data_IF_001728666378
#
_entry.id   IF_001728666378
#
_cell.length_a   1.000
_cell.length_b   1.000
_cell.length_c   1.000
_cell.angle_alpha   90.00
_cell.angle_beta   90.00
_cell.angle_gamma   90.00
#
_symmetry.space_group_name_H-M   'P 1'
#
loop_
_entity.id
_entity.type
_entity.pdbx_description
1 polymer ?
#
# COMPACT_ATOMS: atom_id res chain seq x y z
N UNK A 1 -26.66 19.48 49.77
CA UNK A 1 -26.18 18.95 48.51
C UNK A 1 -26.51 17.87 48.79
N UNK A 2 -27.74 17.24 48.69
CA UNK A 2 -28.65 16.33 49.36
C UNK A 2 -28.61 14.92 48.53
N UNK A 3 -29.35 14.08 49.04
CA UNK A 3 -29.52 12.41 49.28
C UNK A 3 -30.36 12.14 47.87
N UNK A 4 -31.01 13.28 46.94
CA UNK A 4 -31.58 13.42 45.76
C UNK A 4 -30.30 12.83 44.68
N UNK A 5 -29.42 13.38 45.16
CA UNK A 5 -27.87 13.15 43.54
C UNK A 5 -27.34 11.87 44.07
N UNK A 6 -27.78 11.24 45.18
CA UNK A 6 -27.01 9.75 45.69
C UNK A 6 -28.07 8.75 44.71
N UNK A 7 -29.33 8.93 44.43
CA UNK A 7 -30.45 8.15 44.34
C UNK A 7 -30.26 8.20 42.80
N UNK A 8 -29.89 9.16 42.11
CA UNK A 8 -29.91 9.50 40.64
C UNK A 8 -29.00 8.82 40.23
N UNK A 9 -27.75 9.02 40.83
CA UNK A 9 -26.47 8.15 40.76
C UNK A 9 -26.69 6.12 40.06
N UNK A 10 -27.44 6.21 41.95
CA UNK A 10 -27.30 4.51 41.68
C UNK A 10 -28.74 4.39 40.91
N UNK A 11 -29.32 4.86 40.10
CA UNK A 11 -30.38 4.49 39.38
C UNK A 11 -29.54 4.41 37.76
N UNK A 12 -28.62 5.22 37.60
CA UNK A 12 -27.70 5.03 36.42
C UNK A 12 -26.66 3.81 36.56
N UNK A 13 -26.15 3.59 37.57
CA UNK A 13 -24.79 3.05 38.02
C UNK A 13 -25.41 1.51 38.04
N UNK A 14 -26.77 1.42 38.29
CA UNK A 14 -27.16 -0.71 38.45
C UNK A 14 -27.18 -1.03 37.20
N UNK A 15 -28.02 -0.21 36.23
CA UNK A 15 -28.20 -0.77 34.95
C UNK A 15 -27.01 -1.47 34.39
N UNK A 16 -25.78 -0.25 34.52
CA UNK A 16 -24.76 -0.68 33.57
C UNK A 16 -23.77 -1.71 34.89
N UNK A 17 -23.99 -1.63 35.67
CA UNK A 17 -23.37 -2.98 36.65
C UNK A 17 -24.06 -4.29 36.36
N UNK A 18 -24.95 -4.23 36.63
CA UNK A 18 -26.06 -5.75 35.87
C UNK A 18 -25.49 -5.90 34.74
N UNK A 19 -25.16 -4.85 33.78
CA UNK A 19 -24.88 -5.80 32.14
C UNK A 19 -23.26 -5.87 32.02
N UNK A 20 -22.62 -5.55 32.72
CA UNK A 20 -21.12 -5.46 32.69
C UNK A 20 -21.05 -7.18 33.46
N UNK A 21 -21.52 -7.42 34.24
CA UNK A 21 -21.96 -8.31 35.17
C UNK A 21 -22.58 -9.75 34.07
N UNK A 22 -23.35 -9.52 33.71
CA UNK A 22 -23.70 -10.66 33.04
C UNK A 22 -22.91 -11.15 31.68
N UNK A 23 -22.62 -9.72 31.33
CA UNK A 23 -21.31 -10.05 29.72
C UNK A 23 -20.25 -10.75 30.27
N UNK A 24 -19.89 -10.31 31.79
CA UNK A 24 -18.48 -10.94 32.22
C UNK A 24 -18.88 -12.36 32.79
N UNK A 25 -20.06 -12.85 33.12
CA UNK A 25 -20.39 -14.33 33.44
C UNK A 25 -20.54 -15.00 32.24
N UNK A 26 -20.97 -14.28 30.71
CA UNK A 26 -21.11 -15.02 29.50
C UNK A 26 -20.19 -15.16 28.92
N UNK A 27 -18.88 -14.41 29.27
CA UNK A 27 -17.67 -14.20 28.56
C UNK A 27 -16.66 -15.38 29.51
N UNK A 28 -16.99 -15.76 30.57
CA UNK A 28 -16.26 -16.57 31.57
C UNK A 28 -16.89 -17.96 31.26
N UNK A 29 -17.90 -18.02 31.14
CA UNK A 29 -18.78 -19.41 30.73
C UNK A 29 -18.23 -19.97 29.51
N UNK A 30 -17.85 -19.01 28.56
CA UNK A 30 -17.94 -19.56 26.75
C UNK A 30 -16.38 -19.42 26.74
N UNK A 31 -15.16 -18.53 27.67
CA UNK A 31 -13.80 -19.22 27.73
C UNK A 31 -13.80 -20.90 28.41
N UNK A 32 -14.54 -21.19 29.35
CA UNK A 32 -14.43 -22.55 30.26
C UNK A 32 -15.06 -23.81 29.13
N UNK A 33 -16.15 -23.45 28.31
CA UNK A 33 -16.17 -24.26 26.92
C UNK A 33 -15.87 -24.03 25.74
N UNK A 34 -14.31 -23.50 25.55
CA UNK A 34 -13.56 -23.57 24.12
C UNK A 34 -14.49 -22.71 23.49
N UNK A 35 -15.88 -22.25 23.64
CA UNK A 35 -16.19 -21.42 22.31
C UNK A 35 -15.77 -19.51 22.75
N UNK A 36 -15.68 -19.15 21.50
CA UNK A 36 -15.28 -17.72 21.34
C UNK A 36 -15.74 -16.83 22.16
N UNK A 37 -15.09 -15.44 22.36
CA UNK A 37 -16.43 -14.83 23.29
C UNK A 37 -17.66 -14.10 22.49
N UNK A 38 -18.35 -13.98 23.50
CA UNK A 38 -19.57 -13.26 22.85
C UNK A 38 -19.41 -11.91 21.74
N UNK A 39 -19.83 -11.85 20.83
CA UNK A 39 -19.62 -10.63 20.02
C UNK A 39 -18.21 -10.21 19.12
N UNK A 40 -17.48 -11.50 19.26
CA UNK A 40 -16.51 -11.53 18.24
C UNK A 40 -17.14 -12.48 17.46
N UNK A 41 -16.65 -11.72 16.34
CA UNK A 41 -17.10 -12.53 14.59
C UNK A 41 -15.82 -12.45 13.77
N UNK A 42 -15.89 -14.09 13.71
CA UNK A 42 -14.62 -13.93 12.66
C UNK A 42 -14.65 -14.28 10.96
N UNK A 43 -15.98 -13.24 11.01
CA UNK A 43 -16.29 -13.53 9.50
C UNK A 43 -15.21 -12.76 8.54
N UNK A 44 -15.20 -12.88 7.53
CA UNK A 44 -14.01 -12.25 6.20
C UNK A 44 -15.02 -11.66 5.26
N UNK A 45 -14.97 -10.20 5.09
CA UNK A 45 -15.82 -9.22 4.34
C UNK A 45 -14.63 -8.97 3.24
N UNK A 46 -15.49 -8.85 2.03
CA UNK A 46 -14.85 -7.82 1.54
C UNK A 46 -15.72 -6.67 1.08
N UNK A 47 -15.12 -5.75 0.89
CA UNK A 47 -15.69 -4.20 0.36
C UNK A 47 -15.23 -3.35 -0.88
N UNK A 48 -16.41 -3.04 -1.70
CA UNK A 48 -15.86 -2.32 -3.36
C UNK A 48 -15.79 -0.95 -3.26
N UNK A 49 -14.91 -0.37 -3.58
CA UNK A 49 -14.78 1.40 -3.09
C UNK A 49 -14.48 1.84 -4.45
N UNK A 50 -14.71 2.66 -5.06
CA UNK A 50 -14.91 3.35 -6.77
C UNK A 50 -14.68 4.88 -6.69
N UNK A 51 -14.28 5.12 -5.22
CA UNK A 51 -14.29 6.84 -5.51
C UNK A 51 -12.69 6.35 -5.77
N UNK A 52 -12.11 7.91 -6.28
CA UNK A 52 -11.28 8.55 -7.07
C UNK A 52 -10.31 8.06 -6.23
N UNK A 53 -9.96 9.31 -4.94
CA UNK A 53 -9.39 9.00 -3.80
C UNK A 53 -9.88 8.72 -2.11
N UNK A 54 -9.96 7.86 -1.50
CA UNK A 54 -10.38 7.65 -0.50
C UNK A 54 -9.58 6.63 0.73
N UNK A 55 -9.70 6.76 1.79
CA UNK A 55 -8.65 6.51 2.99
C UNK A 55 -9.26 4.98 3.09
N UNK A 56 -8.97 3.83 3.33
CA UNK A 56 -9.43 2.47 3.51
C UNK A 56 -8.72 2.14 4.97
N UNK A 57 -8.86 1.98 5.96
CA UNK A 57 -7.88 1.50 6.65
C UNK A 57 -8.87 0.15 7.46
N UNK A 58 -8.82 -0.89 7.54
CA UNK A 58 -8.90 -1.74 7.72
C UNK A 58 -8.59 -2.19 9.44
N UNK A 59 -9.71 -2.34 10.26
CA UNK A 59 -8.74 -2.71 11.77
C UNK A 59 -8.01 -3.79 11.51
N UNK A 60 -6.49 -3.54 12.75
CA UNK A 60 -5.67 -4.56 12.59
C UNK A 60 -5.17 -4.90 14.23
N UNK A 61 -4.96 -5.63 14.73
CA UNK A 61 -3.82 -5.57 16.12
C UNK A 61 -2.42 -5.92 15.99
N UNK A 62 -2.28 -5.58 14.40
CA UNK A 62 -0.49 -5.37 14.21
C UNK A 62 -0.32 -4.11 13.50
N UNK A 63 0.74 -4.28 12.34
CA UNK A 63 0.91 -2.85 11.64
C UNK A 63 -0.45 -2.58 11.51
N UNK A 64 -0.89 -1.31 10.98
CA UNK A 64 -1.76 -0.43 10.43
C UNK A 64 -1.00 0.06 9.00
N UNK A 65 -2.48 -0.36 8.35
CA UNK A 65 -2.41 -0.18 6.59
C UNK A 65 -3.59 0.86 6.27
N UNK A 66 -3.04 1.70 5.24
CA UNK A 66 -4.20 2.78 4.62
C UNK A 66 -4.18 1.69 3.28
N UNK A 67 -5.09 1.78 2.23
CA UNK A 67 -5.27 1.55 1.18
C UNK A 67 -5.93 2.59 0.26
N UNK A 68 -5.74 3.57 -0.64
CA UNK A 68 -6.76 4.33 -1.52
C UNK A 68 -6.57 3.71 -2.96
N UNK A 69 -7.35 4.03 -3.68
CA UNK A 69 -7.55 4.02 -4.59
C UNK A 69 -7.15 4.98 -5.93
N UNK A 70 -6.50 5.99 -5.29
CA UNK A 70 -6.08 6.92 -5.88
C UNK A 70 -5.89 7.36 -6.92
N UNK A 71 -6.82 7.82 -7.90
CA UNK A 71 -6.70 8.63 -9.27
C UNK A 71 -6.57 9.63 -9.24
N UNK A 72 -5.09 10.19 -8.48
CA UNK A 72 -4.78 10.89 -8.59
C UNK A 72 -4.64 12.00 -10.15
N UNK A 73 -3.95 11.21 -11.13
CA UNK A 73 -4.09 11.69 -12.29
C UNK A 73 -5.42 11.74 -13.41
N UNK A 74 -6.39 12.31 -12.70
CA UNK A 74 -7.62 12.17 -13.09
C UNK A 74 -8.14 13.13 -12.75
N UNK A 75 -8.84 14.57 -13.21
CA UNK A 75 -9.46 16.01 -12.29
C UNK A 75 -11.11 15.65 -12.55
N UNK A 76 -10.88 15.92 -11.03
CA UNK A 76 -12.39 16.09 -10.46
C UNK A 76 -13.44 16.17 -11.24
N UNK A 77 -13.52 16.88 -12.83
CA UNK A 77 -14.48 16.92 -13.58
C UNK A 77 -14.07 15.61 -14.62
N UNK A 78 -13.68 14.73 -14.77
CA UNK A 78 -13.54 13.36 -15.68
C UNK A 78 -14.83 13.11 -15.79
N UNK A 79 -15.15 13.12 -17.23
CA UNK A 79 -16.45 12.38 -17.86
C UNK A 79 -15.86 11.65 -18.99
N UNK A 80 -14.53 11.36 -18.80
CA UNK A 80 -14.08 10.48 -20.28
C UNK A 80 -14.34 9.26 -19.72
N UNK A 81 -14.04 7.99 -20.47
CA UNK A 81 -14.37 5.97 -20.13
C UNK A 81 -13.56 6.15 -19.37
N UNK A 82 -14.03 4.78 -18.34
CA UNK A 82 -13.14 3.88 -17.74
C UNK A 82 -13.09 4.73 -16.22
N UNK A 83 -12.68 3.77 -15.45
CA UNK A 83 -12.24 3.70 -14.06
C UNK A 83 -11.81 2.67 -13.08
N UNK A 84 -11.74 2.74 -11.84
CA UNK A 84 -10.79 2.05 -11.10
C UNK A 84 -11.80 1.72 -9.69
N UNK A 85 -12.23 0.07 -9.03
CA UNK A 85 -12.55 -0.32 -8.36
C UNK A 85 -11.73 -0.98 -8.10
N UNK A 86 -11.21 -0.73 -6.12
CA UNK A 86 -10.67 -1.48 -5.18
C UNK A 86 -11.80 -2.74 -4.64
N UNK A 87 -10.85 -3.34 -4.28
CA UNK A 87 -11.73 -4.02 -3.77
C UNK A 87 -10.87 -4.93 -2.14
N UNK A 88 -11.00 -4.75 -1.15
CA UNK A 88 -10.39 -4.73 0.37
C UNK A 88 -11.16 -5.81 1.06
N UNK A 89 -10.26 -6.83 1.36
CA UNK A 89 -10.45 -8.06 2.31
C UNK A 89 -10.04 -7.90 3.38
N UNK A 90 -11.24 -7.98 4.69
CA UNK A 90 -10.63 -7.46 6.11
C UNK A 90 -11.11 -8.42 7.02
N UNK A 91 -10.38 -8.81 7.97
CA UNK A 91 -11.60 -9.64 8.98
C UNK A 91 -11.83 -8.68 10.00
N UNK A 92 -13.28 -9.23 10.16
CA UNK A 92 -14.17 -8.57 11.42
C UNK A 92 -13.34 -8.43 12.77
N UNK A 93 -12.94 -9.61 13.44
CA UNK A 93 -11.93 -9.66 14.43
C UNK A 93 -10.89 -8.78 14.58
N UNK A 94 -10.09 -8.79 13.47
CA UNK A 94 -8.60 -7.20 13.12
C UNK A 94 -7.67 -8.41 13.26
N UNK A 95 -7.82 -9.69 13.34
CA UNK A 95 -6.60 -10.67 13.05
C UNK A 95 -5.65 -11.34 11.69
N UNK A 96 -4.56 -11.18 11.45
CA UNK A 96 -3.75 -11.41 10.31
C UNK A 96 -3.02 -12.49 10.58
N UNK A 97 -2.74 -12.88 10.02
CA UNK A 97 -1.59 -14.39 10.06
C UNK A 97 -0.35 -13.84 11.11
N UNK A 98 0.05 -12.68 10.72
CA UNK A 98 1.20 -11.88 11.47
C UNK A 98 0.49 -10.85 12.04
N UNK A 99 1.60 -10.06 12.28
CA UNK A 99 1.36 -8.40 13.32
C UNK A 99 1.85 -7.51 11.71
N UNK A 100 2.71 -8.33 10.73
CA UNK A 100 2.90 -7.32 9.87
C UNK A 100 1.97 -8.14 8.26
N UNK A 101 1.52 -8.33 8.72
CA UNK A 101 0.36 -9.05 7.32
C UNK A 101 -0.88 -7.94 7.13
N UNK A 102 -0.51 -7.27 5.87
CA UNK A 102 -1.60 -6.75 5.59
C UNK A 102 -2.56 -7.29 5.38
N UNK A 103 -4.19 -6.95 4.78
CA UNK A 103 -5.34 -6.96 3.88
C UNK A 103 -5.08 -7.57 2.68
N UNK A 104 -5.88 -8.56 2.19
CA UNK A 104 -5.76 -8.92 0.69
C UNK A 104 -6.50 -8.11 0.31
N UNK A 105 -5.87 -7.18 -0.90
CA UNK A 105 -6.59 -6.61 -1.70
C UNK A 105 -6.76 -6.78 -3.49
N UNK A 106 -7.17 -6.41 -4.36
CA UNK A 106 -7.45 -6.30 -5.68
C UNK A 106 -7.74 -4.57 -6.37
N UNK A 107 -7.50 -4.55 -7.46
CA UNK A 107 -7.92 -3.27 -8.32
C UNK A 107 -8.68 -3.92 -9.84
N UNK A 108 -9.73 -3.41 -9.97
CA UNK A 108 -10.12 -3.52 -11.32
C UNK A 108 -10.07 -1.85 -12.54
N UNK A 109 -9.13 -2.24 -13.06
CA UNK A 109 -9.41 -0.97 -14.11
C UNK A 109 -9.28 -0.98 -15.18
N UNK A 110 -9.85 0.08 -15.97
CA UNK A 110 -9.29 0.28 -17.61
C UNK A 110 -9.86 2.09 -17.73
N UNK A 111 -8.44 2.28 -18.15
CA UNK A 111 -8.35 3.46 -19.02
C UNK A 111 -7.62 3.91 -20.18
N UNK A 112 -8.46 4.55 -21.53
CA UNK A 112 -7.71 5.23 -22.21
C UNK A 112 -6.50 5.70 -21.98
N UNK A 113 -5.48 5.61 -22.95
CA UNK A 113 -4.32 6.31 -22.96
C UNK A 113 -4.35 7.78 -22.71
N UNK A 114 -3.34 8.31 -21.31
CA UNK A 114 -3.29 9.82 -21.07
C UNK A 114 -2.59 10.44 -22.18
N UNK A 115 -2.35 11.90 -21.68
CA UNK A 115 -1.45 12.53 -22.32
C UNK A 115 0.02 12.35 -22.70
N UNK A 116 0.88 12.27 -23.40
CA UNK A 116 2.53 11.82 -22.97
C UNK A 116 2.84 12.55 -21.96
N UNK A 117 2.43 13.67 -21.34
CA UNK A 117 2.96 14.53 -20.13
C UNK A 117 2.17 14.36 -18.41
N UNK A 118 1.52 13.47 -18.72
CA UNK A 118 1.01 12.52 -17.89
C UNK A 118 0.12 11.64 -18.29
N UNK A 119 0.71 10.24 -18.19
CA UNK A 119 0.14 9.33 -18.71
C UNK A 119 -0.85 8.58 -17.67
N UNK A 120 -0.28 8.59 -16.32
CA UNK A 120 -0.93 7.70 -14.87
C UNK A 120 -1.88 8.63 -14.66
N UNK A 121 -3.08 7.91 -14.97
CA UNK A 121 -4.19 8.10 -14.11
C UNK A 121 -4.50 8.04 -12.32
N UNK A 122 -3.73 6.86 -12.66
CA UNK A 122 -3.79 6.59 -10.89
C UNK A 122 -2.73 5.08 -10.21
N UNK A 123 -2.39 5.40 -8.94
CA UNK A 123 -1.77 4.88 -8.28
C UNK A 123 -2.39 4.08 -7.18
N UNK A 124 -2.90 3.51 -7.52
CA UNK A 124 -4.24 2.73 -6.14
C UNK A 124 -2.92 1.77 -5.12
N UNK A 125 -3.26 2.26 -4.25
CA UNK A 125 -1.59 1.33 -3.28
C UNK A 125 -2.33 1.13 -1.78
N UNK A 126 -1.84 0.39 -0.98
CA UNK A 126 -1.54 0.38 0.42
C UNK A 126 -0.21 0.84 0.98
N UNK A 127 -0.13 1.64 1.62
CA UNK A 127 0.29 2.53 2.25
C UNK A 127 0.61 1.78 3.93
N UNK A 128 1.88 1.28 4.36
CA UNK A 128 2.18 1.21 5.60
C UNK A 128 1.68 2.67 6.77
N UNK A 129 1.56 2.36 7.67
CA UNK A 129 0.64 3.64 8.83
C UNK A 129 1.69 3.80 9.99
N UNK A 130 2.90 2.78 10.44
CA UNK A 130 3.10 3.15 11.63
C UNK A 130 3.79 4.99 12.31
N UNK A 131 2.80 4.89 13.00
CA UNK A 131 2.56 5.89 13.94
C UNK A 131 4.10 6.25 14.32
N UNK A 132 4.68 5.15 14.83
CA UNK A 132 6.02 5.40 15.70
C UNK A 132 7.27 4.65 15.19
N UNK A 133 7.41 4.91 13.74
CA UNK A 133 8.24 4.36 12.73
C UNK A 133 8.04 5.44 11.72
N UNK A 134 7.08 5.90 10.83
CA UNK A 134 7.10 7.13 10.72
C UNK A 134 7.29 8.65 10.97
N UNK A 135 7.70 9.26 10.18
CA UNK A 135 9.19 9.54 9.33
C UNK A 135 10.51 9.00 10.49
N UNK A 136 11.11 8.53 9.32
CA UNK A 136 12.74 7.83 10.49
C UNK A 136 13.46 8.37 9.11
N UNK A 137 15.10 8.65 9.79
CA UNK A 137 16.02 8.39 9.11
C UNK A 137 16.78 7.68 8.30
N UNK A 138 17.41 7.37 7.32
CA UNK A 138 18.05 6.43 6.62
C UNK A 138 19.11 5.50 7.67
N UNK A 139 19.65 6.39 7.67
CA UNK A 139 20.53 6.10 8.82
C UNK A 139 20.55 5.47 9.90
N UNK A 140 19.08 5.31 10.44
CA UNK A 140 18.21 4.78 11.56
C UNK A 140 17.40 3.78 11.02
N UNK A 141 17.67 2.85 9.93
CA UNK A 141 16.71 2.21 9.14
C UNK A 141 17.44 0.67 9.39
N UNK A 142 17.60 -0.46 10.06
CA UNK A 142 18.05 -1.82 10.28
C UNK A 142 17.46 -2.46 8.81
N UNK A 143 16.29 -2.79 9.04
CA UNK A 143 16.01 -3.24 7.71
C UNK A 143 14.78 -2.64 7.17
N UNK A 144 14.06 -3.41 5.75
CA UNK A 144 12.90 -2.51 5.48
C UNK A 144 12.23 -4.26 4.74
N UNK A 145 11.53 -5.10 5.65
CA UNK A 145 11.12 -6.38 5.53
C UNK A 145 10.16 -6.11 4.49
N UNK A 146 9.57 -6.41 2.95
CA UNK A 146 9.24 -6.40 1.97
C UNK A 146 8.93 -7.77 1.93
N UNK A 147 7.71 -8.59 1.82
CA UNK A 147 7.22 -9.69 1.48
C UNK A 147 5.86 -9.80 0.66
N UNK A 148 5.65 -9.57 -0.83
CA UNK A 148 4.62 -9.75 -1.19
C UNK A 148 4.40 -10.61 -2.52
N UNK A 149 2.87 -11.56 -2.89
CA UNK A 149 2.30 -12.00 -3.80
C UNK A 149 1.18 -11.13 -4.74
N UNK A 150 1.81 -11.02 -5.81
CA UNK A 150 0.71 -10.90 -6.65
C UNK A 150 0.89 -11.24 -7.62
N UNK A 151 -0.51 -11.03 -8.60
CA UNK A 151 -0.91 -11.09 -10.09
C UNK A 151 -1.65 -10.16 -10.70
N UNK A 152 -1.18 -10.20 -12.45
CA UNK A 152 -2.07 -8.97 -12.77
C UNK A 152 -3.15 -10.07 -13.92
N UNK A 153 -4.16 -9.86 -14.41
CA UNK A 153 -4.60 -10.73 -15.15
C UNK A 153 -5.87 -9.66 -16.33
N UNK A 154 -6.16 -10.22 -17.01
CA UNK A 154 -7.09 -9.54 -17.97
C UNK A 154 -8.80 -10.08 -17.91
N UNK A 155 -9.49 -8.67 -17.78
CA UNK A 155 -10.64 -9.06 -16.87
C UNK A 155 -11.05 -8.46 -15.56
N UNK A 156 -12.05 -9.58 -15.46
CA UNK A 156 -12.56 -8.81 -13.34
C UNK A 156 -12.29 -9.40 -12.45
N UNK A 157 -11.64 -10.82 -13.26
CA UNK A 157 -11.59 -11.81 -11.77
C UNK A 157 -9.99 -11.89 -11.34
N UNK A 158 -10.22 -12.11 -9.88
CA UNK A 158 -8.31 -12.05 -9.32
C UNK A 158 -7.68 -13.02 -9.90
N UNK A 159 -6.48 -12.72 -10.64
CA UNK A 159 -5.86 -13.62 -10.90
C UNK A 159 -5.12 -14.45 -10.08
N UNK A 160 -4.46 -15.90 -10.50
CA UNK A 160 -3.13 -16.18 -10.00
C UNK A 160 -1.90 -16.40 -10.34
N UNK A 161 -1.76 -15.92 -11.44
CA UNK A 161 -0.43 -15.62 -12.30
C UNK A 161 -0.61 -14.68 -12.89
N UNK A 162 0.57 -13.74 -13.20
CA UNK A 162 0.36 -12.91 -14.72
C UNK A 162 0.91 -13.64 -15.70
N UNK A 163 -0.37 -13.45 -17.08
CA UNK A 163 0.25 -13.88 -18.45
C UNK A 163 0.69 -12.47 -19.00
N UNK A 164 2.63 -12.49 -19.40
CA UNK A 164 2.42 -11.19 -19.74
C UNK A 164 2.20 -10.97 -20.97
N UNK A 165 1.67 -11.97 -22.00
CA UNK A 165 0.92 -12.10 -23.33
C UNK A 165 -0.15 -11.68 -23.46
N UNK A 166 -0.97 -12.00 -22.62
CA UNK A 166 -2.19 -11.44 -22.11
C UNK A 166 -2.41 -10.33 -21.87
N UNK A 167 -1.71 -9.82 -21.55
CA UNK A 167 -1.54 -8.04 -20.85
C UNK A 167 -0.87 -7.34 -22.40
N UNK A 168 -0.24 -7.89 -22.79
CA UNK A 168 0.14 -7.30 -24.45
C UNK A 168 -1.04 -7.21 -25.28
N UNK A 169 -1.60 -8.17 -25.19
CA UNK A 169 -2.58 -8.48 -26.63
C UNK A 169 -3.76 -7.69 -25.67
N UNK A 170 -3.87 -7.12 -24.48
CA UNK A 170 -4.95 -6.16 -24.01
C UNK A 170 -4.35 -4.39 -23.90
N UNK A 171 -3.64 -4.41 -24.90
CA UNK A 171 -2.67 -2.79 -24.81
C UNK A 171 -2.60 -2.76 -23.29
N UNK A 172 -2.10 -3.35 -21.99
CA UNK A 172 -1.48 -2.71 -21.04
C UNK A 172 -0.56 -2.29 -20.77
N UNK A 173 -0.79 -0.50 -20.40
CA UNK A 173 0.19 0.07 -19.84
C UNK A 173 0.40 0.12 -18.57
N UNK A 174 1.39 -0.36 -17.58
CA UNK A 174 1.07 -0.56 -16.30
C UNK A 174 2.51 -0.79 -15.38
N UNK A 175 2.62 -0.41 -14.12
CA UNK A 175 3.37 -1.25 -13.60
C UNK A 175 3.40 -1.85 -11.78
N UNK A 176 4.04 -2.18 -11.70
CA UNK A 176 3.80 -3.06 -9.99
C UNK A 176 5.15 -2.24 -9.08
N UNK A 177 5.13 -1.36 -8.03
CA UNK A 177 5.54 -0.50 -7.56
C UNK A 177 5.72 -0.85 -6.28
N UNK A 178 7.11 -0.54 -5.43
CA UNK A 178 7.26 0.07 -4.12
C UNK A 178 7.17 1.45 -4.09
N UNK A 179 6.50 2.58 -3.53
CA UNK A 179 6.89 3.71 -3.71
C UNK A 179 6.86 4.32 -2.25
N UNK A 180 7.99 4.98 -2.36
CA UNK A 180 8.64 5.75 -1.00
C UNK A 180 9.23 7.28 -0.97
N UNK A 181 8.75 7.84 -0.44
CA UNK A 181 9.01 9.93 -0.17
C UNK A 181 9.57 9.69 0.83
N UNK A 182 10.92 10.58 0.54
CA UNK A 182 12.24 10.97 1.09
C UNK A 182 12.68 12.40 1.04
N UNK A 183 12.73 13.11 2.23
CA UNK A 183 13.03 14.47 2.86
C UNK A 183 14.25 14.28 3.77
N UNK A 184 14.81 15.57 3.71
CA UNK A 184 15.53 16.73 5.55
C UNK A 184 14.79 16.52 5.94
N UNK A 185 13.58 17.31 5.61
CA UNK A 185 12.72 17.64 6.50
C UNK A 185 11.51 16.49 6.82
N UNK A 186 11.46 15.94 7.86
CA UNK A 186 10.57 14.95 8.18
C UNK A 186 9.05 15.42 8.21
N UNK A 187 8.26 16.56 8.06
CA UNK A 187 7.27 16.84 7.63
C UNK A 187 6.93 16.41 6.35
N UNK A 188 7.80 16.59 5.48
CA UNK A 188 7.78 17.04 4.08
C UNK A 188 8.00 15.20 3.53
N UNK A 189 8.42 14.28 4.27
CA UNK A 189 8.55 12.72 3.96
C UNK A 189 7.36 12.31 3.94
N UNK A 190 6.85 12.71 4.32
CA UNK A 190 5.30 12.28 4.69
C UNK A 190 4.73 12.56 3.42
N UNK A 191 4.95 13.66 2.24
CA UNK A 191 3.83 14.29 1.30
C UNK A 191 4.49 13.41 0.29
N UNK A 192 3.62 12.62 -0.50
CA UNK A 192 3.67 12.60 -1.89
C UNK A 192 4.05 13.88 -2.78
N UNK A 193 3.73 15.04 -2.82
CA UNK A 193 3.72 16.12 -3.42
C UNK A 193 4.53 16.98 -2.89
N UNK A 194 5.35 17.00 -2.02
CA UNK A 194 6.19 18.13 -1.24
C UNK A 194 7.77 17.18 -0.80
N UNK A 195 7.82 15.81 -0.55
CA UNK A 195 9.40 15.30 -0.55
C UNK A 195 9.93 15.56 -1.95
N UNK A 196 11.13 15.91 -1.58
CA UNK A 196 12.33 16.34 -2.18
C UNK A 196 12.72 14.99 -3.18
N UNK A 197 12.22 13.65 -2.59
CA UNK A 197 12.96 12.72 -3.22
C UNK A 197 11.92 11.85 -3.25
N UNK A 198 11.70 10.67 -4.38
CA UNK A 198 10.91 9.84 -4.73
C UNK A 198 11.81 8.54 -4.87
N UNK A 199 12.29 7.70 -4.55
CA UNK A 199 12.62 6.20 -4.85
C UNK A 199 10.98 5.33 -4.94
N UNK A 200 11.46 4.38 -5.75
CA UNK A 200 10.58 3.73 -6.57
C UNK A 200 11.39 2.48 -6.91
N UNK A 201 10.44 1.26 -6.80
CA UNK A 201 11.02 -0.12 -7.28
C UNK A 201 10.24 -0.56 -7.88
N UNK A 202 10.01 -1.31 -9.16
CA UNK A 202 9.24 -1.77 -9.63
C UNK A 202 9.94 -3.11 -9.66
N UNK A 203 8.16 -4.01 -9.72
CA UNK A 203 8.79 -5.35 -9.97
C UNK A 203 7.76 -5.96 -10.77
N UNK A 204 7.10 -4.80 -11.62
CA UNK A 204 6.65 -5.56 -12.99
C UNK A 204 6.48 -4.31 -13.92
N UNK A 205 6.90 -4.35 -15.10
CA UNK A 205 6.60 -3.54 -16.04
C UNK A 205 6.08 -3.78 -17.50
N UNK A 206 4.64 -3.10 -17.74
CA UNK A 206 3.96 -3.87 -18.96
C UNK A 206 3.57 -2.66 -19.91
N UNK A 207 3.69 -2.89 -21.16
CA UNK A 207 3.40 -2.36 -22.40
C UNK A 207 4.42 -1.19 -22.98
N UNK A 208 4.38 -0.69 -23.51
CA UNK A 208 5.74 0.31 -24.49
C UNK A 208 5.36 1.80 -23.86
N UNK A 209 4.39 1.91 -22.80
CA UNK A 209 4.28 3.60 -22.66
C UNK A 209 4.70 3.47 -21.12
N UNK A 210 4.99 2.54 -20.18
CA UNK A 210 5.22 2.36 -19.16
C UNK A 210 6.61 2.49 -19.20
N UNK A 211 7.41 3.56 -19.16
CA UNK A 211 8.71 3.24 -18.65
C UNK A 211 9.33 4.48 -17.43
N UNK A 212 10.33 4.28 -16.31
CA UNK A 212 10.62 4.83 -15.37
C UNK A 212 11.05 5.88 -15.47
N UNK A 213 11.46 6.89 -15.25
CA UNK A 213 12.15 8.53 -15.24
C UNK A 213 13.15 8.00 -15.52
N UNK A 214 13.97 9.18 -16.58
CA UNK A 214 15.68 8.45 -16.97
C UNK A 214 16.37 7.51 -17.60
N UNK A 215 15.00 6.44 -18.59
CA UNK A 215 14.99 5.24 -19.18
C UNK A 215 15.69 5.61 -20.38
N UNK A 216 15.76 6.41 -21.17
CA UNK A 216 16.68 7.19 -22.43
C UNK A 216 17.86 7.25 -21.73
N UNK A 217 18.21 7.88 -20.70
CA UNK A 217 19.44 8.51 -20.30
C UNK A 217 20.48 6.29 -19.68
N UNK A 218 19.82 5.48 -19.71
CA UNK A 218 20.37 4.48 -19.14
C UNK A 218 20.41 4.28 -17.27
N UNK A 219 20.84 2.97 -17.30
CA UNK A 219 20.86 2.58 -16.01
C UNK A 219 21.98 3.29 -15.35
N UNK A 220 21.70 3.90 -14.18
CA UNK A 220 23.13 4.80 -13.62
C UNK A 220 23.69 3.29 -12.25
N UNK A 221 23.12 2.55 -12.14
CA UNK A 221 23.51 1.34 -10.74
C UNK A 221 22.93 0.05 -11.34
N UNK A 222 23.47 -1.04 -10.98
CA UNK A 222 22.57 -2.21 -10.86
C UNK A 222 22.67 -3.19 -9.08
N UNK A 223 21.91 -3.39 -8.82
CA UNK A 223 21.65 -4.57 -7.72
C UNK A 223 20.90 -5.40 -7.77
N UNK A 224 21.68 -6.48 -7.59
CA UNK A 224 20.87 -7.40 -6.64
C UNK A 224 20.40 -8.03 -5.32
N UNK A 225 19.41 -7.93 -5.42
CA UNK A 225 18.49 -8.30 -3.63
C UNK A 225 17.49 -9.71 -3.74
N UNK A 226 17.96 -10.54 -2.96
CA UNK A 226 17.38 -11.94 -2.97
C UNK A 226 17.27 -12.65 -4.71
N UNK A 227 18.00 -12.74 -5.19
CA UNK A 227 18.30 -13.52 -6.78
C UNK A 227 17.44 -12.58 -7.49
N UNK A 228 16.95 -11.26 -7.03
CA UNK A 228 16.38 -10.50 -8.62
C UNK A 228 17.53 -9.01 -8.50
N UNK A 229 17.48 -9.17 -9.84
CA UNK A 229 18.15 -7.92 -10.63
C UNK A 229 17.61 -6.63 -10.74
N UNK A 230 18.47 -5.90 -10.05
CA UNK A 230 17.34 -4.31 -10.27
C UNK A 230 18.45 -3.46 -11.31
N UNK A 231 17.81 -2.54 -11.89
CA UNK A 231 18.56 -1.52 -12.40
C UNK A 231 18.19 0.15 -11.88
N UNK A 232 19.27 0.76 -11.87
CA UNK A 232 18.16 2.31 -11.14
C UNK A 232 18.30 3.37 -12.38
N UNK A 233 17.33 3.84 -12.45
CA UNK A 233 17.16 4.98 -13.10
C UNK A 233 16.84 6.16 -12.52
N UNK A 234 16.95 7.79 -13.07
CA UNK A 234 16.64 8.55 -12.55
C UNK A 234 16.48 9.91 -13.18
N UNK A 235 15.77 10.57 -12.73
CA UNK A 235 15.48 11.96 -13.58
C UNK A 235 14.64 12.70 -12.21
N UNK A 236 13.76 13.93 -13.20
CA UNK A 236 12.93 14.52 -12.12
C UNK A 236 11.23 14.85 -13.07
N UNK A 237 10.50 14.55 -11.58
CA UNK A 237 9.11 14.48 -12.56
C UNK A 237 8.53 16.06 -12.49
N UNK A 238 7.04 15.99 -12.88
CA UNK A 238 6.64 17.30 -13.46
C UNK A 238 6.80 19.22 -12.19
N UNK A 239 6.66 18.25 -11.12
CA UNK A 239 7.01 18.90 -10.03
C UNK A 239 8.06 19.59 -9.37
N UNK A 240 9.43 18.61 -10.01
CA UNK A 240 10.91 19.06 -9.99
C UNK A 240 11.20 17.82 -8.51
N UNK A 241 10.28 16.93 -8.19
CA UNK A 241 10.89 15.97 -7.44
C UNK A 241 11.82 15.09 -7.92
N UNK A 242 13.16 14.52 -7.23
CA UNK A 242 14.25 13.94 -7.83
C UNK A 242 13.70 12.11 -7.71
N UNK A 243 13.17 11.72 -8.55
CA UNK A 243 12.68 10.17 -9.14
C UNK A 243 13.59 8.91 -9.06
N UNK A 244 14.22 8.46 -8.50
CA UNK A 244 14.67 7.01 -8.53
C UNK A 244 13.84 6.28 -8.46
N UNK A 245 14.46 5.55 -9.64
CA UNK A 245 13.58 4.14 -9.94
C UNK A 245 14.25 2.74 -10.06
N UNK A 246 14.25 1.87 -9.21
CA UNK A 246 14.92 0.24 -9.67
C UNK A 246 14.23 -0.38 -9.91
N UNK A 247 14.29 -0.87 -11.32
CA UNK A 247 13.42 -1.59 -12.45
C UNK A 247 14.10 -3.07 -12.33
N UNK A 248 13.29 -4.54 -11.81
CA UNK A 248 13.92 -5.70 -11.81
C UNK A 248 13.75 -6.26 -13.06
N UNK A 249 14.75 -6.91 -13.10
CA UNK A 249 15.02 -7.63 -14.47
C UNK A 249 13.88 -8.58 -14.73
N UNK A 250 12.66 -8.23 -15.34
CA UNK A 250 11.69 -9.15 -15.50
C UNK A 250 10.26 -9.05 -14.76
N UNK A 251 9.25 -9.77 -14.70
CA UNK A 251 8.22 -9.84 -14.01
C UNK A 251 8.44 -10.60 -12.25
N UNK A 252 8.24 -10.28 -11.16
CA UNK A 252 8.59 -10.55 -10.57
C UNK A 252 7.19 -10.86 -8.86
N UNK A 253 6.64 -11.77 -9.45
CA UNK A 253 5.46 -11.63 -8.87
C UNK A 253 5.40 -12.31 -7.16
N UNK A 254 6.43 -13.13 -7.07
CA UNK A 254 6.77 -13.26 -5.94
C UNK A 254 8.19 -12.38 -5.28
N UNK A 255 7.86 -11.79 -4.47
CA UNK A 255 9.79 -11.12 -4.00
C UNK A 255 9.48 -11.02 -2.48
N UNK A 256 10.69 -11.48 -1.87
CA UNK A 256 10.36 -11.54 -0.16
C UNK A 256 12.04 -11.17 0.36
N UNK A 257 12.07 -10.16 0.63
CA UNK A 257 13.08 -9.54 0.53
C UNK A 257 13.21 -7.96 1.73
N UNK A 258 14.39 -7.76 2.38
CA UNK A 258 14.98 -6.51 2.97
C UNK A 258 15.38 -5.92 1.61
N UNK A 259 14.61 -4.68 1.46
CA UNK A 259 15.21 -3.67 0.52
C UNK A 259 15.38 -2.35 1.07
N UNK A 260 15.78 -2.32 2.22
CA UNK A 260 16.68 -1.29 2.77
C UNK A 260 18.32 -0.92 2.13
N UNK A 261 18.91 -2.02 1.31
CA UNK A 261 20.11 -2.13 0.31
C UNK A 261 19.82 -1.19 -0.45
N UNK A 262 18.79 -1.21 -0.96
CA UNK A 262 18.32 0.27 -2.32
C UNK A 262 17.94 1.13 -1.94
N UNK A 263 18.23 1.73 -0.62
CA UNK A 263 18.01 3.29 -0.26
C UNK A 263 19.57 3.39 0.03
N UNK A 264 20.65 2.79 -0.03
CA UNK A 264 21.88 3.21 -0.12
C UNK A 264 22.97 3.36 -0.97
N UNK A 265 23.54 4.38 -0.56
CA UNK A 265 24.42 5.10 -1.76
C UNK A 265 23.61 5.94 -3.04
N UNK A 266 22.47 6.34 -2.92
CA UNK A 266 21.69 7.24 -3.84
C UNK A 266 22.61 8.57 -3.74
N UNK A 267 23.15 9.13 -2.59
CA UNK A 267 23.40 10.60 -2.45
C UNK A 267 24.20 11.16 -4.07
N UNK A 268 25.06 10.28 -4.31
CA UNK A 268 25.85 10.89 -5.83
C UNK A 268 25.19 10.44 -6.83
N UNK A 269 24.05 9.80 -7.33
CA UNK A 269 23.32 10.07 -8.25
C UNK A 269 22.43 10.50 -8.34
N UNK A 270 21.81 12.27 -7.58
CA UNK A 270 20.71 13.02 -7.70
C UNK A 270 19.46 12.41 -6.45
N UNK A 271 19.90 11.00 -5.24
CA UNK A 271 18.79 10.91 -4.75
C UNK A 271 18.93 11.12 -3.22
N UNK A 272 18.63 10.32 -2.23
CA UNK A 272 18.63 10.78 -1.02
C UNK A 272 20.25 10.45 -0.30
N UNK A 273 20.49 11.39 1.32
CA UNK A 273 21.74 11.13 2.11
C UNK A 273 21.06 9.97 3.20
N UNK A 274 22.34 10.04 3.85
CA UNK A 274 21.67 8.42 5.10
C UNK A 274 21.04 9.41 6.15
N UNK A 275 20.93 10.61 6.32
CA UNK A 275 20.34 11.30 6.79
C UNK A 275 18.85 12.38 6.43
N UNK A 276 18.40 12.22 5.69
CA UNK A 276 16.93 12.18 4.95
C UNK A 276 16.20 10.99 5.55
N UNK A 277 15.01 11.70 5.86
CA UNK A 277 13.87 10.38 6.20
C UNK A 277 13.21 9.93 5.17
N UNK A 278 12.75 8.64 5.33
CA UNK A 278 11.92 7.71 5.18
C UNK A 278 10.39 8.20 5.67
N UNK A 279 9.73 8.85 4.97
CA UNK A 279 8.57 9.31 5.34
C UNK A 279 7.09 8.21 4.79
N UNK A 280 7.34 8.19 3.85
CA UNK A 280 6.25 6.91 3.17
C UNK A 280 6.44 5.47 2.48
N UNK A 281 5.84 4.62 2.89
CA UNK A 281 6.06 3.56 2.35
C UNK A 281 4.78 2.81 1.82
N UNK A 282 4.57 2.83 0.76
CA UNK A 282 3.39 2.04 -0.34
C UNK A 282 3.68 0.70 -1.00
N UNK A 283 2.43 0.36 -1.57
CA UNK A 283 2.60 -0.73 -2.64
C UNK A 283 1.64 -0.65 -3.12
N UNK A 284 1.97 -0.70 -4.49
CA UNK A 284 0.37 -0.54 -5.64
C UNK A 284 1.00 -0.84 -6.97
N UNK A 285 -0.20 -0.41 -8.14
CA UNK A 285 0.70 -0.36 -9.29
C UNK A 285 -0.33 0.93 -10.06
N UNK A 286 0.54 1.84 -10.63
CA UNK A 286 0.10 2.50 -11.60
C UNK A 286 -0.50 1.93 -13.07
N UNK A 287 -2.00 2.63 -13.07
CA UNK A 287 -2.46 2.36 -13.77
C UNK A 287 -2.84 3.64 -15.27
N UNK A 288 -1.98 3.00 -16.46
CA UNK A 288 -1.58 4.29 -17.43
C UNK A 288 -3.30 3.81 -18.20
N UNK A 289 -2.87 2.15 -18.82
CA UNK A 289 -4.14 2.55 -19.82
C UNK A 289 -4.34 1.08 -20.43
N UNK A 290 -5.42 0.33 -20.53
CA UNK A 290 -5.57 -0.94 -21.31
C UNK A 290 -6.87 -0.77 -21.64
N UNK A 291 -6.81 -1.90 -23.39
CA UNK A 291 -8.12 -1.87 -23.74
C UNK A 291 -8.98 -2.40 -23.39
N UNK A 292 -8.87 -3.05 -22.53
CA UNK A 292 -9.93 -3.71 -21.82
C UNK A 292 -9.78 -3.84 -19.82
N UNK A 293 -11.07 -3.95 -19.27
CA UNK A 293 -10.86 -4.53 -17.97
C UNK A 293 -9.53 -4.71 -17.68
N UNK A 294 -8.40 -4.92 -16.23
CA UNK A 294 -7.54 -5.62 -15.97
C UNK A 294 -7.79 -5.32 -14.23
N UNK A 295 -7.23 -6.74 -13.82
CA UNK A 295 -7.39 -6.83 -12.40
C UNK A 295 -5.71 -7.13 -12.21
N UNK A 296 -5.25 -6.04 -10.88
CA UNK A 296 -4.42 -6.74 -9.89
C UNK A 296 -4.69 -7.04 -8.66
N UNK A 297 -4.00 -8.23 -8.48
CA UNK A 297 -4.39 -8.61 -6.92
C UNK A 297 -3.54 -8.78 -6.03
N UNK A 298 -3.58 -8.67 -5.32
CA UNK A 298 -2.53 -8.97 -4.20
C UNK A 298 -2.73 -9.64 -2.82
N UNK A 299 -2.63 -11.18 -2.80
CA UNK A 299 -3.15 -12.26 -2.10
C UNK A 299 -2.55 -12.01 -0.81
N UNK A 300 -1.19 -11.26 -0.46
CA UNK A 300 -0.17 -11.48 0.95
C UNK A 300 0.96 -10.71 0.54
N UNK A 301 0.84 -9.80 1.58
CA UNK A 301 1.82 -8.52 1.55
C UNK A 301 2.00 -8.43 2.79
N UNK A 302 3.38 -8.30 3.38
CA UNK A 302 4.11 -7.75 5.11
C UNK A 302 5.01 -6.94 4.39
N UNK A 303 4.86 -5.86 5.19
CA UNK A 303 5.82 -4.30 5.73
C UNK A 303 5.76 -4.12 6.70
N UNK A 304 7.18 -4.45 6.96
CA UNK A 304 8.30 -3.77 8.42
C UNK A 304 9.50 -2.60 7.54
N UNK A 305 9.41 -1.41 8.89
CA UNK A 305 10.54 -0.87 8.54
C UNK A 305 11.31 -0.85 10.27
N UNK A 306 12.15 -1.62 10.20
CA UNK A 306 12.82 -2.20 11.39
C UNK A 306 13.85 -1.02 12.13
N UNK A 307 13.87 -0.02 12.65
CA UNK A 307 15.00 0.60 13.49
C UNK A 307 16.15 -0.04 14.04
N UNK A 308 17.31 0.30 14.12
CA UNK A 308 18.49 0.06 15.17
C UNK A 308 18.45 0.42 16.54
#
# INVERSE_FOLDING_TARGET
>A
MGIRSLVSVGFLVLPIAVTLGVLLGLQAIRHSQGMPPPFVSNKVETTTYCQRAFGISPATHGLQYTLNPNQWGIEEDYTGPGGLCMNVTANENATYPTNTTAPQWSITWQFPPGPATQPVHAFPNIKLDPDDVFPIEIAKVAAIDFAADWAYGVGDVKPNTTNVNDLLAADVNSNVAIDMFLDSDPTKATSSVDAKYEVMVWLGVFGVATEPIGLKQGALKTQAINGTTFNLYFGENGIGQSVLTWVAQGTVQSFHADIGPLLQGLTGLGGPTVNDHLGYLAFGSEALSASTNITFYNPSLSMEVISL
#
